data_IF_342680117331
#
_entry.id   IF_342680117331
#
_cell.length_a   1.000
_cell.length_b   1.000
_cell.length_c   1.000
_cell.angle_alpha   90.00
_cell.angle_beta   90.00
_cell.angle_gamma   90.00
#
_symmetry.space_group_name_H-M   'P 1'
#
loop_
_entity.id
_entity.type
_entity.pdbx_description
1 polymer ?
#
# COMPACT_ATOMS: atom_id res chain seq x y z
N UNK A 1 32.52 14.68 -9.57
CA UNK A 1 31.62 15.34 -8.84
C UNK A 1 31.33 13.77 -7.87
N UNK A 2 31.54 14.16 -6.54
CA UNK A 2 31.71 13.67 -5.80
C UNK A 2 29.98 13.35 -5.03
N UNK A 3 29.16 11.88 -5.86
CA UNK A 3 28.09 11.75 -5.43
C UNK A 3 26.99 12.56 -3.92
N UNK A 4 26.46 13.24 -4.01
CA UNK A 4 25.73 13.77 -2.69
C UNK A 4 25.30 12.87 -1.65
N UNK A 5 24.96 11.61 -2.11
CA UNK A 5 24.94 10.40 -1.46
C UNK A 5 26.21 9.77 -0.75
N UNK A 6 27.57 10.34 -0.72
CA UNK A 6 28.59 9.80 -0.27
C UNK A 6 28.84 10.39 1.03
N UNK A 7 27.82 11.43 1.12
CA UNK A 7 28.33 12.68 2.29
C UNK A 7 27.47 12.39 3.44
N UNK A 8 26.81 11.80 3.54
CA UNK A 8 25.52 11.84 4.06
C UNK A 8 25.89 10.52 5.34
N UNK A 9 25.44 11.08 6.64
CA UNK A 9 25.21 10.41 7.68
C UNK A 9 24.46 9.34 7.61
N UNK A 10 24.78 8.25 8.40
CA UNK A 10 23.78 6.90 8.23
C UNK A 10 22.28 7.23 8.12
N UNK A 11 21.54 8.04 9.32
CA UNK A 11 20.77 8.22 10.08
C UNK A 11 19.98 9.04 8.66
N UNK A 12 20.72 10.18 7.61
CA UNK A 12 20.22 10.46 6.69
C UNK A 12 20.07 9.93 5.58
N UNK A 13 20.73 8.82 5.59
CA UNK A 13 20.75 7.87 4.13
C UNK A 13 19.23 7.07 4.84
N UNK A 14 18.73 6.64 5.91
CA UNK A 14 17.74 5.95 6.38
C UNK A 14 16.63 6.84 6.26
N UNK A 15 16.71 8.04 6.60
CA UNK A 15 15.06 8.82 6.01
C UNK A 15 14.99 8.92 4.69
N UNK A 16 16.13 9.40 4.17
CA UNK A 16 16.00 9.28 2.39
C UNK A 16 14.94 7.96 2.15
N UNK A 17 15.55 6.79 2.03
CA UNK A 17 15.51 5.93 1.75
C UNK A 17 13.79 5.61 1.95
N UNK A 18 13.53 5.78 3.71
CA UNK A 18 12.47 5.61 4.07
C UNK A 18 10.99 6.75 3.25
N UNK A 19 11.91 8.10 3.31
CA UNK A 19 11.25 8.57 2.48
C UNK A 19 10.92 8.28 0.95
N UNK A 20 11.94 7.68 0.11
CA UNK A 20 11.37 7.38 -1.19
C UNK A 20 10.65 6.23 -1.39
N UNK A 21 10.40 5.63 -0.35
CA UNK A 21 9.80 4.24 -0.47
C UNK A 21 8.46 4.96 0.02
N UNK A 22 8.33 5.83 0.86
CA UNK A 22 6.98 6.37 1.24
C UNK A 22 6.45 7.03 0.29
N UNK A 23 7.05 7.94 -0.64
CA UNK A 23 6.48 8.55 -1.91
C UNK A 23 6.31 7.54 -3.20
N UNK A 24 7.40 6.46 -3.23
CA UNK A 24 7.03 4.79 -4.39
C UNK A 24 5.34 5.01 -3.98
N UNK A 25 5.37 3.88 -2.87
CA UNK A 25 3.89 4.30 -2.15
C UNK A 25 2.86 4.90 -2.56
N UNK A 26 3.13 6.10 -2.28
CA UNK A 26 1.56 7.30 -2.26
C UNK A 26 1.56 7.27 -3.84
N UNK A 27 2.39 7.43 -4.52
CA UNK A 27 2.61 7.26 -6.04
C UNK A 27 2.23 6.50 -6.83
N UNK A 28 2.50 5.28 -6.34
CA UNK A 28 1.53 4.37 -6.89
C UNK A 28 0.28 3.69 -6.59
N UNK A 29 0.03 4.55 -4.96
CA UNK A 29 -1.40 4.15 -4.69
C UNK A 29 -2.02 5.22 -5.33
N UNK A 30 -1.65 6.38 -5.60
CA UNK A 30 -2.22 7.49 -6.32
C UNK A 30 -2.67 7.26 -8.03
N UNK A 31 -1.37 6.16 -8.69
CA UNK A 31 -1.42 6.25 -10.31
C UNK A 31 -2.66 4.93 -10.37
N UNK A 32 -2.46 4.43 -9.51
CA UNK A 32 -3.04 2.79 -9.96
C UNK A 32 -4.63 3.17 -9.04
N UNK A 33 -5.06 4.36 -8.22
CA UNK A 33 -5.99 4.54 -7.65
C UNK A 33 -7.00 5.39 -8.71
N UNK A 34 -7.99 4.22 -9.61
CA UNK A 34 -9.20 4.59 -10.55
C UNK A 34 -9.43 6.00 -10.51
N UNK A 35 -9.33 7.39 -9.19
CA UNK A 35 -9.48 8.30 -9.03
C UNK A 35 -8.61 9.10 -10.26
N UNK A 36 -7.16 8.89 -10.06
CA UNK A 36 -6.05 9.54 -11.25
C UNK A 36 -6.55 9.28 -12.84
N UNK A 37 -6.76 7.87 -12.80
CA UNK A 37 -6.52 7.02 -14.23
C UNK A 37 -7.79 7.85 -14.64
N UNK A 38 -8.65 7.98 -14.22
CA UNK A 38 -10.25 8.49 -14.58
C UNK A 38 -10.14 9.90 -14.76
N UNK A 39 -9.08 11.00 -14.03
CA UNK A 39 -9.18 12.31 -14.41
C UNK A 39 -9.07 12.65 -15.81
N UNK A 40 -8.43 12.30 -16.38
CA UNK A 40 -8.35 12.31 -18.13
C UNK A 40 -9.48 11.60 -19.27
N UNK A 41 -10.13 10.32 -18.37
CA UNK A 41 -10.88 9.78 -19.38
C UNK A 41 -12.04 10.36 -19.87
N UNK A 42 -12.62 10.60 -20.80
CA UNK A 42 -14.06 11.27 -21.62
C UNK A 42 -14.72 10.09 -20.93
N UNK A 43 -16.30 10.42 -21.61
CA UNK A 43 -17.32 8.94 -21.29
C UNK A 43 -16.98 7.86 -21.60
N UNK A 44 -17.17 6.78 -20.46
CA UNK A 44 -16.74 5.71 -20.51
C UNK A 44 -17.69 4.66 -20.60
N UNK A 45 -18.60 3.98 -21.91
CA UNK A 45 -19.70 3.77 -21.46
C UNK A 45 -19.90 1.94 -21.53
N UNK A 46 -20.23 1.48 -20.59
CA UNK A 46 -20.16 -0.11 -19.94
C UNK A 46 -21.52 -0.61 -19.97
N UNK A 47 -21.61 -1.67 -20.86
CA UNK A 47 -23.13 -2.92 -20.82
C UNK A 47 -22.78 -3.95 -19.89
N UNK A 48 -23.71 -4.40 -19.08
CA UNK A 48 -23.75 -5.61 -18.26
C UNK A 48 -24.72 -6.07 -18.58
N UNK A 49 -24.67 -7.78 -18.76
CA UNK A 49 -25.85 -8.21 -19.23
C UNK A 49 -25.92 -9.29 -18.45
N UNK A 50 -27.07 -9.48 -17.93
CA UNK A 50 -27.76 -10.30 -17.69
C UNK A 50 -29.32 -11.48 -17.95
N UNK A 51 -28.91 -12.81 -18.17
CA UNK A 51 -30.06 -13.22 -18.79
C UNK A 51 -30.25 -14.50 -17.58
N UNK A 52 -31.96 -15.11 -17.53
CA UNK A 52 -32.12 -15.91 -17.24
C UNK A 52 -33.03 -16.74 -17.41
N UNK A 53 -33.13 -18.33 -17.87
CA UNK A 53 -34.34 -19.28 -18.31
C UNK A 53 -34.96 -19.18 -17.17
N UNK A 54 -36.63 -18.95 -17.70
CA UNK A 54 -37.55 -18.90 -17.09
C UNK A 54 -38.52 -20.28 -16.67
N UNK A 55 -37.98 -21.14 -17.32
CA UNK A 55 -38.30 -22.61 -17.60
C UNK A 55 -37.32 -23.19 -15.66
N UNK A 56 -36.53 -23.04 -15.77
CA UNK A 56 -35.86 -23.34 -14.29
C UNK A 56 -36.19 -22.37 -13.19
N UNK A 57 -36.97 -21.50 -13.08
CA UNK A 57 -37.27 -20.61 -12.44
C UNK A 57 -38.61 -20.77 -11.73
N UNK A 58 -39.96 -21.02 -12.89
CA UNK A 58 -41.06 -20.56 -12.88
C UNK A 58 -42.19 -21.34 -13.66
N UNK A 59 -41.14 -22.22 -14.20
CA UNK A 59 -41.86 -23.23 -15.09
C UNK A 59 -42.83 -22.91 -16.11
N UNK A 60 -42.26 -21.61 -16.67
CA UNK A 60 -42.72 -20.80 -17.67
C UNK A 60 -41.86 -20.85 -18.65
N UNK A 61 -42.22 -21.22 -20.13
CA UNK A 61 -41.40 -20.86 -21.55
C UNK A 61 -40.61 -19.14 -21.57
N UNK A 62 -39.63 -19.26 -21.65
CA UNK A 62 -39.12 -18.08 -22.21
C UNK A 62 -37.83 -17.81 -21.65
N UNK A 63 -37.13 -16.55 -21.84
CA UNK A 63 -35.60 -15.79 -21.66
C UNK A 63 -35.94 -14.48 -20.85
N UNK A 64 -35.39 -13.96 -19.86
CA UNK A 64 -35.54 -12.80 -19.41
C UNK A 64 -33.97 -12.35 -20.01
N UNK A 65 -34.12 -11.32 -20.38
CA UNK A 65 -32.65 -10.38 -20.35
C UNK A 65 -32.89 -8.87 -19.92
N UNK A 66 -31.76 -8.60 -18.77
CA UNK A 66 -31.28 -7.55 -19.06
C UNK A 66 -30.11 -6.74 -19.11
N UNK A 67 -30.19 -5.51 -19.64
CA UNK A 67 -28.88 -5.10 -20.07
C UNK A 67 -28.91 -3.90 -19.45
N UNK A 68 -27.93 -3.83 -18.32
CA UNK A 68 -27.76 -1.94 -17.87
C UNK A 68 -26.53 -1.73 -18.42
N UNK A 69 -26.85 -0.39 -18.88
CA UNK A 69 -25.48 0.65 -19.21
C UNK A 69 -25.32 1.74 -18.98
N UNK A 70 -24.21 1.77 -18.46
CA UNK A 70 -23.50 2.73 -17.27
C UNK A 70 -22.57 3.78 -17.95
N UNK A 71 -22.75 5.19 -17.29
CA UNK A 71 -21.31 5.74 -17.66
C UNK A 71 -20.34 5.87 -16.69
N UNK A 72 -19.38 5.70 -16.60
CA UNK A 72 -18.19 5.23 -15.62
C UNK A 72 -17.17 6.21 -15.88
N UNK A 73 -17.52 6.85 -17.06
CA UNK A 73 -16.33 8.07 -17.19
C UNK A 73 -16.32 9.25 -16.56
N UNK A 74 -15.69 10.20 -16.39
CA UNK A 74 -15.63 11.86 -15.61
C UNK A 74 -16.43 12.74 -16.03
N UNK A 75 -16.91 12.92 -17.50
CA UNK A 75 -17.69 13.36 -18.47
C UNK A 75 -18.94 12.72 -18.98
N UNK A 76 -20.54 13.30 -19.04
CA UNK A 76 -21.13 12.95 -19.68
C UNK A 76 -20.81 13.17 -20.99
N UNK A 77 -21.89 11.64 -21.60
CA UNK A 77 -22.10 11.37 -23.26
C UNK A 77 -23.20 12.26 -22.83
N UNK A 78 -22.80 13.66 -24.53
CA UNK A 78 -24.09 14.41 -25.14
C UNK A 78 -24.59 13.61 -26.03
N UNK A 79 -25.75 13.94 -26.39
CA UNK A 79 -26.61 13.50 -27.40
C UNK A 79 -26.65 12.21 -27.55
N UNK A 80 -26.36 10.99 -26.68
CA UNK A 80 -26.44 9.95 -26.94
C UNK A 80 -27.48 9.10 -27.58
N UNK A 81 -27.08 8.15 -28.18
CA UNK A 81 -28.10 7.13 -28.92
C UNK A 81 -27.69 5.89 -29.33
N UNK A 82 -28.46 5.50 -28.24
CA UNK A 82 -28.22 3.68 -28.07
C UNK A 82 -28.64 3.03 -29.31
N UNK A 83 -28.00 2.11 -29.57
CA UNK A 83 -27.93 1.20 -31.02
C UNK A 83 -28.22 -0.35 -30.61
N UNK A 84 -29.46 -0.85 -30.39
CA UNK A 84 -29.45 -2.14 -29.75
C UNK A 84 -29.86 -3.32 -31.31
N UNK A 85 -28.76 -3.98 -31.62
CA UNK A 85 -29.34 -4.59 -32.95
C UNK A 85 -29.49 -6.27 -32.71
N UNK A 86 -30.57 -6.75 -33.10
CA UNK A 86 -31.07 -8.08 -32.86
C UNK A 86 -31.12 -8.89 -33.89
N UNK A 87 -30.49 -10.22 -34.09
CA UNK A 87 -30.62 -11.07 -35.65
C UNK A 87 -31.69 -11.62 -36.00
N UNK A 88 -33.17 -11.35 -35.42
CA UNK A 88 -34.16 -11.50 -35.75
C UNK A 88 -35.34 -10.18 -34.89
N UNK A 89 -36.23 -10.72 -34.88
CA UNK A 89 -37.34 -9.27 -34.05
C UNK A 89 -36.85 -9.09 -33.11
N UNK A 90 -36.96 -7.88 -32.59
CA UNK A 90 -36.74 -7.61 -31.29
C UNK A 90 -37.87 -8.02 -30.74
N UNK A 91 -37.19 -8.40 -28.80
CA UNK A 91 -38.00 -8.64 -27.62
C UNK A 91 -39.01 -7.99 -27.53
N UNK A 92 -40.02 -8.35 -26.90
CA UNK A 92 -40.71 -7.20 -26.36
C UNK A 92 -39.82 -6.99 -24.90
N UNK A 93 -40.43 -5.38 -24.91
CA UNK A 93 -38.92 -4.64 -24.13
C UNK A 93 -39.47 -3.79 -22.81
N UNK A 94 -38.67 -3.29 -22.09
CA UNK A 94 -38.97 -2.63 -21.34
C UNK A 94 -37.60 -1.47 -20.83
N UNK A 95 -37.55 0.09 -20.91
CA UNK A 95 -36.96 1.01 -20.75
C UNK A 95 -37.00 1.75 -19.18
N UNK A 96 -35.92 1.57 -18.78
CA UNK A 96 -35.77 2.56 -17.67
C UNK A 96 -34.34 3.13 -17.21
N UNK A 97 -34.54 4.34 -17.44
CA UNK A 97 -33.52 5.26 -17.10
C UNK A 97 -33.53 6.21 -16.36
N UNK A 98 -32.18 6.53 -15.45
CA UNK A 98 -32.53 7.63 -14.96
C UNK A 98 -32.12 8.81 -15.15
N UNK A 99 -31.94 8.65 -16.75
CA UNK A 99 -32.05 10.48 -17.53
C UNK A 99 -33.26 10.20 -18.33
N UNK A 100 -33.37 11.29 -19.03
CA UNK A 100 -34.72 11.81 -19.54
C UNK A 100 -34.68 10.96 -20.90
N UNK A 101 -35.69 10.13 -21.58
CA UNK A 101 -35.52 9.49 -22.63
C UNK A 101 -36.13 10.17 -23.82
N UNK A 102 -34.93 10.86 -24.39
CA UNK A 102 -36.09 12.17 -25.47
C UNK A 102 -37.22 11.54 -26.48
N UNK A 103 -35.95 10.38 -27.31
CA UNK A 103 -36.83 9.21 -27.69
C UNK A 103 -36.67 7.76 -27.74
N UNK A 104 -38.02 7.26 -28.10
CA UNK A 104 -37.40 5.50 -28.22
C UNK A 104 -38.31 4.76 -29.90
N UNK A 105 -37.15 4.47 -30.55
CA UNK A 105 -37.71 4.00 -31.61
C UNK A 105 -37.56 2.67 -31.86
N UNK A 106 -38.33 1.87 -32.39
CA UNK A 106 -38.18 0.06 -33.50
C UNK A 106 -38.04 0.65 -34.55
N UNK A 107 -36.97 0.29 -35.56
CA UNK A 107 -36.77 0.43 -36.92
C UNK A 107 -36.07 -1.03 -37.29
N UNK A 108 -36.68 -2.50 -37.84
CA UNK A 108 -36.62 -3.18 -38.08
C UNK A 108 -36.20 -4.33 -37.27
N UNK A 109 -35.59 -4.95 -37.13
CA UNK A 109 -34.38 -5.13 -35.93
C UNK A 109 -33.74 -4.97 -34.94
N UNK A 110 -33.86 -3.51 -34.79
CA UNK A 110 -32.71 -2.46 -34.09
C UNK A 110 -34.03 -1.65 -33.26
N UNK A 111 -33.33 -1.70 -31.96
CA UNK A 111 -34.29 -0.52 -30.97
C UNK A 111 -33.17 0.48 -30.63
N UNK A 112 -33.83 2.16 -31.01
CA UNK A 112 -32.91 3.41 -31.18
C UNK A 112 -33.47 3.79 -29.71
N UNK A 113 -32.45 4.18 -28.71
CA UNK A 113 -32.75 4.95 -27.52
C UNK A 113 -32.65 6.11 -27.97
N UNK A 114 -32.81 7.45 -27.70
CA UNK A 114 -31.96 8.56 -27.92
C UNK A 114 -32.18 9.20 -26.44
N UNK A 115 -31.03 9.70 -25.87
CA UNK A 115 -30.72 10.33 -24.74
C UNK A 115 -30.15 11.72 -24.90
N UNK A 116 -30.74 12.88 -24.24
CA UNK A 116 -29.94 13.77 -24.10
C UNK A 116 -28.62 14.26 -23.42
N UNK A 117 -28.63 13.23 -22.77
CA UNK A 117 -27.33 13.64 -22.16
C UNK A 117 -27.06 11.42 -21.32
N UNK A 118 -26.10 11.23 -21.02
CA UNK A 118 -25.98 10.06 -19.89
C UNK A 118 -24.94 10.64 -19.10
N UNK A 119 -25.67 11.26 -17.88
CA UNK A 119 -24.34 11.65 -16.94
C UNK A 119 -23.38 10.63 -16.00
N UNK A 120 -22.74 10.81 -15.76
CA UNK A 120 -21.92 10.02 -14.92
C UNK A 120 -22.40 9.49 -13.87
N UNK A 121 -22.54 8.03 -13.37
CA UNK A 121 -22.93 7.10 -12.78
C UNK A 121 -24.25 6.50 -12.78
N UNK A 122 -24.74 7.88 -14.14
CA UNK A 122 -26.43 7.41 -14.73
C UNK A 122 -26.75 5.96 -15.05
N UNK A 123 -27.57 5.29 -15.29
CA UNK A 123 -27.66 3.94 -15.48
C UNK A 123 -29.28 4.08 -16.33
N UNK A 124 -28.90 3.11 -17.31
CA UNK A 124 -30.06 3.19 -18.74
C UNK A 124 -30.08 1.33 -18.71
N UNK A 125 -31.67 0.75 -18.02
CA UNK A 125 -31.62 -0.52 -18.10
C UNK A 125 -32.75 -1.08 -18.99
N UNK A 126 -32.57 -1.89 -20.11
CA UNK A 126 -33.46 -2.41 -20.75
C UNK A 126 -33.56 -4.16 -20.59
N UNK A 127 -35.13 -4.16 -19.91
CA UNK A 127 -35.56 -5.03 -19.58
C UNK A 127 -35.88 -6.28 -21.00
N UNK A 128 -35.87 -7.30 -21.17
CA UNK A 128 -36.73 -7.93 -22.22
C UNK A 128 -37.03 -9.07 -22.22
N UNK A 129 -37.98 -9.99 -22.68
CA UNK A 129 -38.76 -11.21 -22.73
C UNK A 129 -38.98 -11.63 -24.44
N UNK A 130 -37.89 -12.76 -24.28
CA UNK A 130 -37.91 -13.73 -25.38
C UNK A 130 -38.49 -15.14 -24.79
N UNK A 131 -39.08 -15.82 -26.08
CA UNK A 131 -39.42 -17.02 -26.27
C UNK A 131 -38.02 -17.91 -26.38
N UNK A 132 -37.39 -17.36 -27.17
CA UNK A 132 -35.64 -17.85 -27.81
C UNK A 132 -34.91 -17.27 -27.23
N UNK A 133 -33.73 -17.96 -26.69
CA UNK A 133 -32.59 -16.93 -26.73
C UNK A 133 -32.50 -15.49 -26.92
N UNK A 134 -31.38 -15.06 -26.36
CA UNK A 134 -31.73 -13.34 -26.65
C UNK A 134 -29.92 -12.99 -27.08
N UNK A 135 -30.01 -12.54 -28.33
CA UNK A 135 -28.10 -12.09 -29.02
C UNK A 135 -28.66 -10.78 -29.52
N UNK A 136 -28.13 -10.17 -29.43
CA UNK A 136 -27.98 -8.88 -30.07
C UNK A 136 -26.59 -8.13 -29.51
N UNK A 137 -26.33 -6.99 -30.49
CA UNK A 137 -25.24 -6.60 -30.42
C UNK A 137 -25.28 -4.99 -29.75
N UNK A 138 -24.87 -4.50 -29.20
CA UNK A 138 -25.06 -2.96 -28.59
C UNK A 138 -24.27 -1.93 -28.93
N UNK A 139 -24.68 -0.64 -29.47
CA UNK A 139 -23.42 0.28 -30.08
C UNK A 139 -23.73 1.66 -29.46
N UNK A 140 -22.61 2.32 -28.99
CA UNK A 140 -23.30 3.71 -28.70
C UNK A 140 -22.77 4.65 -29.96
N UNK A 141 -23.88 5.90 -30.06
CA UNK A 141 -23.29 7.37 -30.72
C UNK A 141 -23.30 8.43 -29.95
N UNK A 142 -22.48 8.89 -30.19
CA UNK A 142 -22.69 10.52 -28.97
C UNK A 142 -21.91 11.37 -30.08
N UNK A 143 -21.65 12.61 -29.73
CA UNK A 143 -20.93 14.16 -30.23
C UNK A 143 -19.91 13.35 -30.09
N UNK A 144 -18.74 13.05 -29.74
CA UNK A 144 -17.52 12.18 -29.87
C UNK A 144 -17.43 11.19 -31.06
N UNK A 145 -18.18 10.84 -31.57
CA UNK A 145 -18.58 9.49 -32.65
C UNK A 145 -19.37 8.11 -32.62
N UNK A 146 -18.84 7.27 -33.40
CA UNK A 146 -19.28 5.73 -32.69
C UNK A 146 -18.34 5.11 -32.01
N UNK A 147 -19.07 4.72 -31.10
CA UNK A 147 -18.11 3.39 -30.25
C UNK A 147 -18.77 2.35 -30.05
N UNK A 148 -18.30 0.95 -29.99
CA UNK A 148 -18.27 -0.35 -29.42
C UNK A 148 -18.79 0.10 -28.09
N UNK A 149 -19.72 -0.64 -26.95
CA UNK A 149 -19.91 -0.44 -25.36
C UNK A 149 -19.15 -2.08 -25.59
N UNK A 150 -18.64 -1.59 -24.59
CA UNK A 150 -17.57 -2.51 -23.74
C UNK A 150 -18.42 -3.66 -22.81
N UNK A 151 -18.51 -4.68 -22.99
CA UNK A 151 -18.75 -5.98 -22.06
C UNK A 151 -18.38 -5.87 -20.95
N UNK A 152 -18.79 -5.33 -20.04
CA UNK A 152 -18.19 -5.14 -18.45
C UNK A 152 -18.10 -6.80 -18.30
N UNK A 153 -16.95 -7.64 -18.60
CA UNK A 153 -16.35 -9.06 -17.82
C UNK A 153 -15.83 -8.30 -16.74
N UNK A 154 -16.61 -8.32 -15.49
CA UNK A 154 -16.22 -7.83 -13.66
C UNK A 154 -15.32 -8.77 -13.20
N UNK A 155 -14.97 -9.43 -13.86
CA UNK A 155 -14.02 -10.99 -12.82
C UNK A 155 -12.40 -10.69 -13.06
N UNK A 156 -11.92 -9.95 -14.08
CA UNK A 156 -10.42 -9.92 -14.69
C UNK A 156 -9.73 -8.59 -14.08
N UNK A 157 -10.25 -7.46 -14.76
CA UNK A 157 -9.10 -6.42 -15.08
C UNK A 157 -8.57 -5.69 -13.60
N UNK A 158 -10.11 -5.71 -12.48
CA UNK A 158 -9.79 -4.87 -11.55
C UNK A 158 -8.63 -6.05 -10.15
N UNK A 159 -9.09 -6.66 -10.12
CA UNK A 159 -8.13 -7.85 -9.05
C UNK A 159 -6.89 -8.08 -9.60
N UNK A 160 -6.22 -7.80 -11.36
CA UNK A 160 -4.66 -7.58 -11.29
C UNK A 160 -4.21 -6.50 -10.46
N UNK A 161 -5.03 -4.92 -10.55
CA UNK A 161 -4.41 -4.09 -10.28
C UNK A 161 -4.52 -4.07 -8.42
N UNK A 162 -5.18 -4.49 -8.24
CA UNK A 162 -5.70 -4.63 -6.14
C UNK A 162 -4.55 -5.89 -6.24
N UNK A 163 -4.23 -6.95 -6.88
CA UNK A 163 -3.21 -7.90 -6.51
C UNK A 163 -1.71 -7.18 -6.65
N UNK A 164 -1.42 -6.11 -7.42
CA UNK A 164 -0.49 -5.68 -7.72
C UNK A 164 -0.11 -4.98 -6.56
N UNK A 165 -1.01 -3.53 -6.24
CA UNK A 165 -0.71 -3.11 -5.06
C UNK A 165 -0.44 -3.66 -3.73
N UNK A 166 -1.02 -4.44 -3.55
CA UNK A 166 -0.98 -5.80 -2.13
C UNK A 166 0.28 -6.06 -2.75
N UNK A 167 0.76 -6.45 -3.40
CA UNK A 167 2.24 -6.76 -3.60
C UNK A 167 3.33 -6.00 -3.63
N UNK A 168 3.36 -4.68 -4.19
CA UNK A 168 4.38 -3.18 -3.76
C UNK A 168 4.20 -3.32 -2.23
N UNK A 169 2.85 -3.12 -1.56
CA UNK A 169 2.73 -3.04 0.02
C UNK A 169 3.78 -3.53 0.24
N UNK A 170 3.68 -5.27 0.69
CA UNK A 170 3.91 -5.96 1.03
C UNK A 170 5.50 -5.93 1.05
N UNK A 171 5.93 -5.99 -0.33
CA UNK A 171 7.73 -5.92 -0.17
C UNK A 171 8.14 -4.48 0.05
N UNK A 172 7.33 -3.32 0.57
CA UNK A 172 7.71 -2.66 0.90
C UNK A 172 7.90 -2.89 2.34
N UNK A 173 7.03 -2.99 3.36
CA UNK A 173 6.72 -3.37 4.56
C UNK A 173 8.09 -4.46 5.05
N UNK A 174 8.54 -5.17 3.98
CA UNK A 174 9.67 -5.93 4.11
C UNK A 174 11.14 -5.39 3.89
N UNK A 175 11.09 -4.44 3.27
CA UNK A 175 12.30 -3.83 3.58
C UNK A 175 12.29 -2.72 4.40
N UNK A 176 11.34 -2.21 4.54
CA UNK A 176 11.45 -1.65 6.01
C UNK A 176 11.61 -2.21 7.05
N UNK A 177 11.51 -3.78 7.02
CA UNK A 177 11.25 -4.18 8.48
C UNK A 177 12.94 -4.55 8.18
N UNK A 178 13.61 -4.99 7.32
CA UNK A 178 14.91 -5.39 7.24
C UNK A 178 15.69 -4.46 7.23
N UNK A 179 15.64 -2.97 7.03
CA UNK A 179 16.60 -1.57 7.34
C UNK A 179 16.34 -1.72 9.07
N UNK A 180 15.10 -1.95 9.43
CA UNK A 180 15.05 -1.38 10.88
C UNK A 180 15.55 -2.40 12.05
N UNK A 181 15.23 -3.78 11.04
CA UNK A 181 16.29 -4.91 12.12
C UNK A 181 17.86 -4.79 11.90
N UNK A 182 18.13 -4.72 10.94
CA UNK A 182 19.66 -4.08 10.68
C UNK A 182 20.05 -3.34 11.77
N UNK A 183 19.44 -2.01 11.92
CA UNK A 183 19.69 -0.77 12.79
C UNK A 183 19.45 -1.52 13.96
N UNK A 184 18.49 -2.14 14.35
CA UNK A 184 18.62 -2.71 15.96
C UNK A 184 19.32 -3.64 16.18
N UNK A 185 20.01 -4.25 15.05
CA UNK A 185 21.28 -5.51 15.60
C UNK A 185 22.57 -4.25 15.72
N UNK A 186 22.67 -3.59 14.58
CA UNK A 186 24.02 -2.94 14.73
C UNK A 186 24.14 -2.08 16.09
N UNK A 187 23.17 -1.72 16.88
CA UNK A 187 22.59 -0.44 17.60
C UNK A 187 23.08 -1.53 19.40
N UNK A 188 22.83 -2.79 18.80
CA UNK A 188 22.72 -3.58 20.04
C UNK A 188 23.87 -4.23 20.24
N UNK A 189 24.84 -4.79 19.11
CA UNK A 189 26.14 -5.07 18.97
C UNK A 189 26.88 -4.00 19.63
N UNK A 190 26.77 -2.43 19.04
CA UNK A 190 27.59 -1.12 19.58
C UNK A 190 27.50 -1.62 21.07
N UNK A 191 26.50 -1.29 21.96
CA UNK A 191 25.96 -1.09 23.38
C UNK A 191 26.85 -2.12 23.64
N UNK A 192 26.57 -3.12 23.41
CA UNK A 192 27.06 -4.71 23.96
C UNK A 192 29.02 -4.91 24.21
N UNK A 193 29.52 -4.18 23.17
CA UNK A 193 30.87 -3.85 22.76
C UNK A 193 31.45 -2.74 23.63
N UNK A 194 30.41 -1.90 24.12
CA UNK A 194 31.27 -1.09 24.69
C UNK A 194 31.24 -1.68 26.12
N UNK A 195 29.75 -1.91 26.62
CA UNK A 195 29.96 -2.01 27.84
C UNK A 195 31.28 -3.69 27.67
N UNK A 196 31.47 -4.49 27.16
CA UNK A 196 32.31 -5.44 27.08
C UNK A 196 33.80 -4.64 27.40
N UNK A 197 34.04 -3.51 26.77
CA UNK A 197 35.12 -2.88 26.73
C UNK A 197 35.45 -2.12 28.09
N UNK A 198 34.03 -1.30 29.09
CA UNK A 198 33.65 -1.25 30.23
C UNK A 198 34.35 -2.20 31.34
N UNK A 199 33.99 -3.26 31.25
CA UNK A 199 34.08 -4.21 31.97
C UNK A 199 35.15 -4.87 31.99
N UNK A 200 36.14 -5.01 31.15
CA UNK A 200 37.53 -5.44 30.65
C UNK A 200 38.47 -4.33 31.42
N UNK A 201 38.18 -2.78 31.11
CA UNK A 201 38.93 -2.06 31.61
C UNK A 201 38.71 -2.30 33.50
N UNK A 202 37.77 -2.19 34.43
CA UNK A 202 37.25 -2.14 35.34
C UNK A 202 38.32 -3.86 36.10
N UNK A 203 37.93 -4.78 35.11
CA UNK A 203 38.86 -6.11 35.41
C UNK A 203 40.05 -5.58 35.80
N UNK A 204 40.79 -4.94 34.62
CA UNK A 204 42.00 -4.15 34.60
C UNK A 204 42.96 -3.77 35.86
N UNK A 205 41.94 -2.56 36.27
CA UNK A 205 41.82 -1.75 36.81
C UNK A 205 41.84 -2.38 38.77
N UNK A 206 41.08 -3.42 38.71
CA UNK A 206 41.14 -4.09 40.06
C UNK A 206 42.23 -4.78 40.24
N UNK A 207 42.62 -5.37 38.89
CA UNK A 207 43.97 -6.05 38.97
C UNK A 207 45.17 -5.39 39.19
N UNK A 208 45.26 -4.57 39.05
CA UNK A 208 46.38 -3.69 39.19
C UNK A 208 46.64 -2.71 40.50
N UNK A 209 44.74 -2.69 40.98
CA UNK A 209 45.04 -2.39 42.50
C UNK A 209 45.70 -3.51 42.91
N UNK A 210 45.04 -4.60 43.45
CA UNK A 210 45.24 -6.29 43.61
C UNK A 210 47.01 -5.82 43.98
N UNK A 211 47.29 -6.31 42.50
CA UNK A 211 49.04 -5.82 42.39
C UNK A 211 49.87 -4.76 43.49
N UNK A 212 49.05 -4.04 42.73
CA UNK A 212 49.35 -3.00 44.01
C UNK A 212 49.61 -2.97 45.48
N UNK A 213 48.50 -3.71 46.04
CA UNK A 213 48.76 -4.24 47.69
C UNK A 213 49.19 -4.99 47.80
N UNK A 214 49.25 -6.47 46.78
CA UNK A 214 50.08 -7.55 46.85
C UNK A 214 51.76 -7.01 46.89
N UNK A 215 52.33 -5.75 46.12
CA UNK A 215 53.50 -5.22 46.61
C UNK A 215 53.77 -4.66 47.63
N UNK A 216 52.85 -3.86 48.32
CA UNK A 216 53.00 -3.35 49.24
C UNK A 216 53.21 -4.61 50.53
N UNK A 217 52.64 -5.38 50.50
CA UNK A 217 52.73 -6.41 51.77
C UNK A 217 54.01 -7.55 51.72
N UNK A 218 53.74 -7.53 50.02
CA UNK A 218 56.04 -7.97 50.04
C UNK A 218 56.73 -7.55 50.06
N UNK A 219 56.99 -5.95 50.32
CA UNK A 219 58.01 -4.86 50.47
C UNK A 219 58.55 -5.72 52.25
N UNK A 220 60.13 -6.27 51.87
CA UNK A 220 60.69 -6.63 53.67
C UNK A 220 60.75 -5.73 53.89
N UNK A 221 60.52 -5.31 55.24
CA UNK A 221 61.14 -4.30 56.15
C UNK A 221 62.67 -4.46 56.45
N UNK A 222 63.41 -4.27 55.29
CA UNK A 222 64.37 -3.32 55.24
C UNK A 222 64.86 -2.16 55.30
N UNK A 223 64.91 -1.66 56.82
CA UNK A 223 65.12 -0.18 56.82
C UNK A 223 65.92 -0.74 58.47
N UNK A 224 66.96 -0.77 58.57
CA UNK A 224 67.80 -0.93 59.91
C UNK A 224 68.34 0.39 59.81
N UNK A 225 67.37 1.39 60.03
CA UNK A 225 67.40 2.60 61.05
C UNK A 225 66.69 2.15 62.06
N UNK A 226 67.28 3.21 63.65
CA UNK A 226 67.12 2.70 64.69
C UNK A 226 65.64 3.34 64.83
N UNK A 227 64.78 2.87 65.64
CA UNK A 227 63.62 3.15 66.28
C UNK A 227 63.53 4.19 66.86
N UNK A 228 62.81 5.77 66.30
CA UNK A 228 63.02 6.68 67.14
C UNK A 228 61.26 6.97 66.61
N UNK A 229 60.71 6.95 68.43
CA UNK A 229 59.52 6.93 68.51
C UNK A 229 58.15 7.84 67.97
N UNK A 230 58.94 8.61 66.68
CA UNK A 230 57.92 9.65 65.88
C UNK A 230 57.15 8.66 65.03
N UNK A 231 58.08 7.32 64.70
CA UNK A 231 57.02 7.22 63.02
C UNK A 231 56.31 6.25 63.40
N UNK A 232 56.27 5.75 64.41
CA UNK A 232 54.87 4.47 64.95
C UNK A 232 53.67 5.44 65.19
N UNK A 233 53.65 6.66 65.04
CA UNK A 233 52.00 7.88 65.06
C UNK A 233 51.95 8.03 63.66
N UNK A 234 52.51 8.17 62.91
CA UNK A 234 52.45 8.73 61.27
C UNK A 234 51.81 7.03 60.48
N UNK A 235 51.95 5.88 61.09
CA UNK A 235 51.40 5.13 60.20
C UNK A 235 49.77 4.53 61.09
N UNK A 236 49.88 4.81 62.04
CA UNK A 236 48.76 4.46 63.09
C UNK A 236 48.21 5.81 62.05
N UNK A 237 48.16 6.89 62.41
CA UNK A 237 47.41 7.97 61.95
C UNK A 237 46.85 8.06 60.09
N UNK A 238 47.82 7.44 59.39
CA UNK A 238 47.34 6.72 58.06
C UNK A 238 46.63 6.06 58.00
N UNK A 239 46.57 4.73 58.77
CA UNK A 239 45.64 4.02 58.49
C UNK A 239 43.98 4.63 59.45
N UNK A 240 44.41 5.36 60.32
CA UNK A 240 43.13 6.10 60.90
C UNK A 240 42.04 6.60 60.12
N UNK A 241 42.99 7.62 59.14
CA UNK A 241 42.18 7.93 58.07
C UNK A 241 41.88 7.48 56.63
N UNK A 242 42.40 6.71 56.54
CA UNK A 242 41.99 5.68 55.41
C UNK A 242 40.86 5.04 55.91
N UNK A 243 40.50 4.66 57.33
CA UNK A 243 39.73 4.01 57.89
C UNK A 243 37.72 4.96 57.94
N UNK A 244 38.81 5.90 58.18
CA UNK A 244 37.17 7.49 58.95
C UNK A 244 36.60 7.61 56.89
N UNK A 245 37.39 7.31 56.07
CA UNK A 245 37.01 7.63 54.89
C UNK A 245 35.95 7.05 54.04
N UNK A 246 35.08 5.72 54.73
CA UNK A 246 33.72 5.05 54.52
C UNK A 246 32.44 6.12 55.13
#
# INVERSE_FOLDING_TARGET
>A
MPSITSRMSLGEKFTLVISVLSFIVGFFGLALSESVSNLYSDAKIFATKDSSNLNSLTGQEGYIGVITISNRGISASEKMKLVISFDSTPPKYEVTSDEEISKSETNGNDIKIFLDRLSKDAKIKLAMYSKLPISYRIQYIDNKGKGPIELEDHSKQDNIKEIILLLVTIISIMVIFYIFRRHAETLVTEKINSHYIELQNKISELRDEIGNIEILISEPSNSSAPITEETSKGFTQRLADFMLKT
#
